data_IF_458130133452
#
_entry.id   IF_458130133452
#
_cell.length_a   1.000
_cell.length_b   1.000
_cell.length_c   1.000
_cell.angle_alpha   90.00
_cell.angle_beta   90.00
_cell.angle_gamma   90.00
#
_symmetry.space_group_name_H-M   'P 1'
#
loop_
_entity.id
_entity.type
_entity.pdbx_description
1 polymer ?
#
# COMPACT_ATOMS: atom_id res chain seq x y z
N UNK A 1 -13.85 0.77 55.18
CA UNK A 1 -12.72 1.49 55.10
C UNK A 1 -11.83 0.74 54.89
N UNK A 2 -10.89 1.34 53.95
CA UNK A 2 -9.39 0.98 53.43
C UNK A 2 -8.90 -0.57 52.87
N UNK A 3 -8.75 -0.37 51.64
CA UNK A 3 -7.39 -1.07 51.08
C UNK A 3 -7.53 -0.27 49.53
N UNK A 4 -7.08 1.19 50.05
CA UNK A 4 -6.42 1.70 48.11
C UNK A 4 -5.28 1.62 48.58
N UNK A 5 -4.81 1.41 47.22
CA UNK A 5 -2.96 1.64 46.69
C UNK A 5 -2.41 0.13 46.55
N UNK A 6 -2.45 -0.21 45.36
CA UNK A 6 -0.91 -0.29 45.08
C UNK A 6 -1.09 -0.64 43.43
N UNK A 7 0.00 0.55 43.06
CA UNK A 7 0.80 0.61 41.58
C UNK A 7 -0.14 -0.04 40.15
N UNK A 8 -0.28 0.71 38.90
CA UNK A 8 0.22 2.01 38.80
C UNK A 8 1.97 2.18 38.69
N UNK A 9 2.38 1.02 37.70
CA UNK A 9 3.26 0.83 37.19
C UNK A 9 3.98 0.31 36.04
N UNK A 10 2.96 0.15 34.80
CA UNK A 10 3.78 -0.24 33.63
C UNK A 10 2.79 0.06 32.06
N UNK A 11 2.96 1.40 31.26
CA UNK A 11 2.58 1.80 30.48
C UNK A 11 3.67 2.66 29.86
N UNK A 12 4.67 2.05 29.75
CA UNK A 12 5.61 2.76 28.75
C UNK A 12 6.62 1.69 28.02
N UNK A 13 6.00 1.12 26.93
CA UNK A 13 6.47 0.59 25.67
C UNK A 13 5.72 0.61 24.38
N UNK A 14 5.77 1.98 24.09
CA UNK A 14 4.96 2.01 23.17
C UNK A 14 5.91 2.85 22.52
N UNK A 15 7.08 3.16 21.36
CA UNK A 15 6.43 3.13 20.03
C UNK A 15 8.16 3.30 19.65
N UNK A 16 8.45 2.05 19.09
CA UNK A 16 9.65 1.69 18.23
C UNK A 16 9.47 1.07 16.67
N UNK A 17 8.50 1.10 16.56
CA UNK A 17 8.19 -0.38 15.47
C UNK A 17 7.36 0.52 14.14
N UNK A 18 7.76 1.79 13.99
CA UNK A 18 6.60 2.31 12.83
C UNK A 18 7.94 2.92 11.98
N UNK A 19 8.98 2.86 12.36
CA UNK A 19 10.01 4.12 11.66
C UNK A 19 10.54 3.18 10.45
N UNK A 20 10.66 1.97 10.42
CA UNK A 20 11.12 0.93 9.26
C UNK A 20 10.17 0.97 8.21
N UNK A 21 9.55 0.51 8.28
CA UNK A 21 8.14 0.16 7.21
C UNK A 21 7.78 1.33 6.23
N UNK A 22 8.35 2.60 6.63
CA UNK A 22 7.40 3.85 5.76
C UNK A 22 8.68 3.81 5.01
N UNK A 23 10.06 3.67 4.77
CA UNK A 23 11.32 4.44 4.36
C UNK A 23 10.84 3.35 2.36
N UNK A 24 11.19 1.99 2.53
CA UNK A 24 11.00 1.06 2.01
C UNK A 24 9.77 1.32 1.15
N UNK A 25 8.52 1.63 1.83
CA UNK A 25 6.86 1.49 1.34
C UNK A 25 7.01 2.34 0.43
N UNK A 26 7.38 4.10 0.98
CA UNK A 26 7.22 5.44 0.06
C UNK A 26 8.37 5.44 -1.01
N UNK A 27 9.14 4.40 -0.85
CA UNK A 27 10.35 4.29 -2.33
C UNK A 27 9.35 3.28 -3.42
N UNK A 28 8.73 2.20 -2.71
CA UNK A 28 7.70 1.33 -4.15
C UNK A 28 6.29 1.97 -4.45
N UNK A 29 5.93 2.89 -2.96
CA UNK A 29 5.21 3.85 -4.04
C UNK A 29 5.28 5.27 -4.89
N UNK A 30 6.39 5.30 -4.66
CA UNK A 30 7.00 6.12 -5.82
C UNK A 30 7.26 5.75 -7.49
N UNK A 31 7.98 4.62 -7.26
CA UNK A 31 8.07 3.72 -7.98
C UNK A 31 6.93 3.12 -9.12
N UNK A 32 6.38 2.72 -8.08
CA UNK A 32 4.83 2.41 -8.68
C UNK A 32 3.93 3.79 -9.44
N UNK A 33 3.41 4.51 -8.82
CA UNK A 33 3.48 6.06 -9.18
C UNK A 33 4.04 6.59 -10.67
N UNK A 34 5.28 6.46 -10.36
CA UNK A 34 6.24 6.32 -11.94
C UNK A 34 5.98 5.47 -12.85
N UNK A 35 5.38 4.42 -12.63
CA UNK A 35 5.14 3.25 -13.93
C UNK A 35 3.65 3.52 -14.22
N UNK A 36 2.65 3.40 -13.65
CA UNK A 36 1.53 4.17 -13.93
C UNK A 36 1.37 5.61 -14.62
N UNK A 37 2.63 6.42 -14.48
CA UNK A 37 2.31 8.00 -15.29
C UNK A 37 3.01 7.55 -16.65
N UNK A 38 4.43 6.47 -16.11
CA UNK A 38 4.73 6.23 -17.32
C UNK A 38 3.83 5.53 -18.78
N UNK A 39 2.88 5.33 -17.87
CA UNK A 39 2.38 3.76 -19.07
C UNK A 39 1.02 4.97 -19.43
N UNK A 40 1.19 6.47 -19.30
CA UNK A 40 -0.13 7.18 -19.59
C UNK A 40 -0.90 7.63 -18.87
N UNK A 41 -1.30 7.14 -17.55
CA UNK A 41 -1.89 7.20 -16.47
C UNK A 41 -1.90 8.51 -15.28
N UNK A 42 -3.21 8.97 -14.81
CA UNK A 42 -2.68 9.61 -13.68
C UNK A 42 -2.74 9.15 -12.54
N UNK A 43 -1.62 9.24 -12.09
CA UNK A 43 -1.17 9.06 -10.49
C UNK A 43 -0.68 9.75 -9.58
N UNK A 44 -1.00 11.33 -9.06
CA UNK A 44 -0.54 12.32 -8.23
C UNK A 44 0.51 11.46 -7.22
N UNK A 45 -0.67 10.87 -6.03
CA UNK A 45 0.04 10.43 -4.65
C UNK A 45 -0.59 8.86 -4.67
N UNK A 46 -0.10 7.26 -4.59
CA UNK A 46 -0.54 6.61 -4.50
C UNK A 46 -1.14 6.23 -2.63
N UNK A 47 -2.05 6.35 -2.41
CA UNK A 47 -3.02 6.15 -0.91
C UNK A 47 -2.99 5.00 -0.69
N UNK A 48 -3.27 4.01 -1.38
CA UNK A 48 -3.65 2.80 -1.43
C UNK A 48 -3.07 1.38 -2.24
N UNK A 49 -2.43 0.60 -1.88
CA UNK A 49 -1.44 -0.50 -2.78
C UNK A 49 -1.69 -2.07 -2.24
N UNK A 50 -3.03 -2.60 -3.26
CA UNK A 50 -2.87 -3.94 -2.17
C UNK A 50 -3.33 -5.49 -3.55
N UNK A 51 -2.46 -6.48 -3.17
CA UNK A 51 -2.80 -7.50 -3.74
C UNK A 51 -4.58 -8.06 -3.47
N UNK A 52 -4.74 -8.00 -5.15
CA UNK A 52 -6.22 -8.75 -5.08
C UNK A 52 -6.58 -10.47 -5.01
N UNK A 53 -6.07 -10.55 -4.05
CA UNK A 53 -5.84 -11.62 -3.92
C UNK A 53 -7.11 -12.79 -4.67
N UNK A 54 -8.78 -12.46 -4.55
CA UNK A 54 -9.47 -13.25 -5.35
C UNK A 54 -9.23 -13.20 -6.62
N UNK A 55 -8.54 -12.07 -7.18
CA UNK A 55 -8.42 -12.11 -9.14
C UNK A 55 -7.02 -12.71 -9.24
N UNK A 56 -6.33 -12.69 -8.10
CA UNK A 56 -5.14 -13.45 -8.42
C UNK A 56 -4.94 -14.94 -8.08
N UNK A 57 -6.23 -15.69 -7.75
CA UNK A 57 -6.34 -16.76 -6.98
C UNK A 57 -6.48 -17.68 -8.74
N UNK A 58 -5.08 -18.72 -8.96
CA UNK A 58 -5.19 -18.92 -10.00
C UNK A 58 -4.63 -18.28 -11.27
N UNK A 59 -3.73 -17.39 -11.34
CA UNK A 59 -3.25 -16.27 -12.57
C UNK A 59 -2.70 -15.79 -12.45
N UNK A 60 -2.26 -14.72 -13.39
CA UNK A 60 -1.00 -13.79 -12.77
C UNK A 60 -1.66 -12.90 -11.61
N UNK A 61 -0.68 -12.62 -10.48
CA UNK A 61 -0.34 -11.27 -9.87
C UNK A 61 -1.35 -9.85 -10.03
N UNK A 62 -2.60 -9.72 -9.44
CA UNK A 62 -3.18 -8.60 -9.74
C UNK A 62 -2.92 -7.74 -8.59
N UNK A 63 -2.46 -6.48 -8.85
CA UNK A 63 -2.52 -5.43 -7.59
C UNK A 63 -3.78 -4.45 -8.49
N UNK A 64 -4.53 -4.07 -7.16
CA UNK A 64 -5.07 -2.97 -6.96
C UNK A 64 -4.10 -1.52 -6.57
N UNK A 65 -4.16 -0.55 -7.42
CA UNK A 65 -3.47 0.66 -6.95
C UNK A 65 -4.39 1.51 -6.69
N UNK A 66 -4.61 2.44 -6.32
CA UNK A 66 -5.81 3.91 -5.61
C UNK A 66 -4.60 5.20 -5.35
N UNK A 67 -5.17 5.98 -6.35
CA UNK A 67 -4.13 7.24 -6.82
C UNK A 67 -5.02 7.89 -6.58
N UNK A 68 -4.89 9.13 -5.81
CA UNK A 68 -5.87 10.06 -4.82
C UNK A 68 -4.62 11.39 -4.13
N UNK A 69 -5.39 12.27 -5.36
CA UNK A 69 -4.83 13.79 -4.28
C UNK A 69 -5.25 14.55 -3.64
N UNK A 70 -6.77 14.15 -2.96
CA UNK A 70 -7.39 14.32 -2.19
C UNK A 70 -8.55 15.32 -2.81
N UNK A 71 -8.98 14.94 -4.11
CA UNK A 71 -9.86 15.68 -5.24
C UNK A 71 -10.14 14.79 -6.51
N UNK A 72 -9.36 14.12 -6.81
CA UNK A 72 -9.85 13.03 -7.76
C UNK A 72 -9.29 11.59 -6.97
N UNK A 73 -9.96 10.66 -7.55
CA UNK A 73 -9.40 9.48 -7.08
C UNK A 73 -9.78 8.79 -8.32
N UNK A 74 -8.46 8.18 -8.64
CA UNK A 74 -8.50 7.18 -9.44
C UNK A 74 -8.29 5.50 -9.18
N UNK A 75 -8.27 4.18 -9.55
CA UNK A 75 -8.00 2.97 -9.46
C UNK A 75 -7.51 2.49 -10.62
N UNK A 76 -6.11 1.62 -10.58
CA UNK A 76 -5.77 1.33 -11.34
C UNK A 76 -5.61 -0.67 -10.70
N UNK A 77 -5.55 -1.92 -12.11
CA UNK A 77 -5.28 -2.76 -12.02
C UNK A 77 -3.69 -2.78 -12.59
N UNK A 78 -2.84 -3.05 -11.72
CA UNK A 78 -1.47 -3.89 -12.21
C UNK A 78 -1.45 -5.24 -12.24
N UNK A 79 -1.14 -5.54 -13.28
CA UNK A 79 -0.92 -7.34 -13.81
C UNK A 79 0.40 -7.38 -13.63
N UNK A 80 0.92 -8.43 -12.61
CA UNK A 80 2.21 -8.54 -12.34
C UNK A 80 2.43 -9.55 -13.72
N UNK A 81 3.53 -9.81 -13.74
CA UNK A 81 4.64 -10.70 -14.47
C UNK A 81 5.10 -11.88 -13.72
N UNK A 82 4.21 -13.51 -13.59
CA UNK A 82 4.56 -14.31 -12.60
C UNK A 82 6.20 -14.71 -12.76
N UNK A 83 6.50 -14.32 -13.88
CA UNK A 83 7.75 -15.09 -14.34
C UNK A 83 8.96 -14.08 -13.77
N UNK A 84 8.77 -12.23 -13.88
CA UNK A 84 10.12 -11.64 -13.66
C UNK A 84 9.26 -10.93 -12.50
N UNK A 85 8.31 -10.83 -11.95
CA UNK A 85 7.69 -10.06 -10.75
C UNK A 85 7.57 -8.21 -11.16
N UNK A 86 7.46 -8.33 -12.43
CA UNK A 86 7.57 -6.72 -13.32
C UNK A 86 6.09 -6.74 -13.95
N UNK A 87 5.87 -5.38 -13.61
CA UNK A 87 4.70 -5.20 -14.28
C UNK A 87 4.28 -4.92 -15.61
N UNK A 88 3.91 -5.87 -15.95
CA UNK A 88 3.35 -6.36 -17.59
C UNK A 88 2.00 -5.62 -17.96
N UNK A 89 1.01 -5.38 -17.32
CA UNK A 89 -0.07 -4.50 -17.31
C UNK A 89 -0.19 -3.42 -16.55
N UNK A 90 -0.95 -2.19 -17.05
CA UNK A 90 -1.16 -1.20 -16.30
C UNK A 90 -3.13 -1.04 -17.08
N UNK A 91 -4.11 -0.79 -16.29
CA UNK A 91 -5.60 -0.63 -16.51
C UNK A 91 -6.41 0.19 -15.74
N UNK A 92 -7.28 0.72 -16.20
CA UNK A 92 -8.37 1.61 -15.33
C UNK A 92 -9.25 -0.30 -14.76
N UNK A 93 -9.63 0.52 -12.76
CA UNK A 93 -9.91 -0.39 -12.71
C UNK A 93 -11.97 -0.50 -12.78
N UNK A 94 -12.22 -1.11 -13.63
CA UNK A 94 -13.33 -1.64 -14.28
C UNK A 94 -13.74 -3.12 -13.54
#
# INVERSE_FOLDING_TARGET
MNRILMALLVFFSASEFAAGQTLESRMLQRQTARAIRNAGFWCDRITDARIDKARSAGGPTIVRVTCDDKTTFAQYRLTMDAANSKIAKIEPWR
#
